data_IF_249106546600
#
_entry.id   IF_249106546600
#
_cell.length_a   1.000
_cell.length_b   1.000
_cell.length_c   1.000
_cell.angle_alpha   90.00
_cell.angle_beta   90.00
_cell.angle_gamma   90.00
#
_symmetry.space_group_name_H-M   'P 1'
#
loop_
_entity.id
_entity.type
_entity.pdbx_description
1 polymer ?
#
# COMPACT_ATOMS: atom_id res chain seq x y z
N UNK A 1 21.25 2.61 1.30
CA UNK A 1 20.34 1.25 2.01
C UNK A 1 19.41 0.49 1.26
N UNK A 2 19.83 -0.74 0.42
CA UNK A 2 18.52 -1.35 -0.54
C UNK A 2 18.07 -1.60 0.29
N UNK A 3 16.72 -2.03 -0.63
CA UNK A 3 16.09 -2.88 -0.44
C UNK A 3 15.62 -4.08 0.06
N UNK A 4 16.34 -4.44 -0.02
CA UNK A 4 17.26 -6.03 0.17
C UNK A 4 17.64 -5.87 1.68
N UNK A 5 18.64 -5.27 1.73
CA UNK A 5 18.51 -5.22 3.25
C UNK A 5 17.92 -4.89 4.38
N UNK A 6 16.76 -3.95 3.95
CA UNK A 6 15.35 -3.68 4.92
C UNK A 6 14.48 -4.52 5.35
N UNK A 7 14.46 -5.60 4.18
CA UNK A 7 13.74 -6.38 3.81
C UNK A 7 14.32 -7.97 4.87
N UNK A 8 15.56 -8.09 4.61
CA UNK A 8 16.14 -8.72 5.49
C UNK A 8 16.64 -8.61 7.16
N UNK A 9 16.81 -7.55 7.17
CA UNK A 9 16.51 -7.21 8.88
C UNK A 9 15.10 -6.76 9.26
N UNK A 10 14.54 -6.60 9.04
CA UNK A 10 13.13 -6.37 9.52
C UNK A 10 12.28 -7.91 9.26
N UNK A 11 12.67 -9.06 8.66
CA UNK A 11 12.23 -10.04 8.43
C UNK A 11 13.14 -10.75 9.53
N UNK A 12 14.13 -10.53 9.98
CA UNK A 12 14.98 -11.12 11.41
C UNK A 12 14.33 -10.66 12.25
N UNK A 13 13.78 -8.95 12.65
CA UNK A 13 13.50 -8.76 13.69
C UNK A 13 11.66 -9.11 14.36
N UNK A 14 11.24 -9.54 13.08
CA UNK A 14 9.65 -10.11 13.23
C UNK A 14 9.48 -11.43 13.34
N UNK A 15 10.77 -11.94 12.56
CA UNK A 15 10.96 -13.61 13.36
C UNK A 15 11.48 -14.02 14.38
N UNK A 16 12.55 -12.98 15.14
CA UNK A 16 12.90 -13.38 16.52
C UNK A 16 11.47 -13.16 17.38
N UNK A 17 10.62 -12.15 17.00
CA UNK A 17 9.74 -11.88 17.99
C UNK A 17 8.45 -13.26 18.14
N UNK A 18 7.88 -13.76 16.77
CA UNK A 18 7.06 -14.67 16.86
C UNK A 18 7.85 -15.98 16.47
N UNK A 19 9.53 -16.20 17.06
CA UNK A 19 9.51 -17.30 17.33
C UNK A 19 9.55 -18.31 15.82
N UNK A 20 9.71 -17.34 14.76
CA UNK A 20 9.80 -18.62 13.44
C UNK A 20 10.96 -18.15 12.52
N UNK A 21 10.92 -19.18 11.48
CA UNK A 21 11.53 -18.87 11.05
C UNK A 21 11.24 -19.01 9.34
N UNK A 22 11.83 -18.53 8.39
CA UNK A 22 11.54 -18.44 6.86
C UNK A 22 11.46 -16.99 6.14
N UNK A 23 10.76 -17.14 4.98
CA UNK A 23 10.57 -16.00 4.23
C UNK A 23 9.32 -15.03 4.36
N UNK A 24 9.07 -13.72 5.13
CA UNK A 24 8.20 -12.78 5.53
C UNK A 24 7.66 -12.53 4.08
N UNK A 25 8.77 -12.15 2.93
CA UNK A 25 8.14 -11.37 1.83
C UNK A 25 8.15 -12.63 0.59
N UNK A 26 6.96 -12.44 0.01
CA UNK A 26 6.99 -13.45 -1.03
C UNK A 26 7.67 -12.84 -2.26
N UNK A 27 8.54 -12.13 -2.72
CA UNK A 27 9.30 -11.68 -4.04
C UNK A 27 10.33 -10.85 -3.88
N UNK A 28 10.52 -10.03 -4.70
CA UNK A 28 11.78 -8.92 -4.46
C UNK A 28 11.03 -7.80 -5.05
N UNK A 29 11.25 -6.55 -4.54
CA UNK A 29 10.96 -5.15 -4.81
C UNK A 29 11.18 -5.12 -6.19
N UNK A 30 10.12 -4.07 -6.86
CA UNK A 30 9.75 -3.48 -7.89
C UNK A 30 10.16 -2.19 -7.99
N UNK A 31 10.47 -1.49 -8.34
CA UNK A 31 10.33 0.45 -8.79
C UNK A 31 10.48 0.83 -10.57
N UNK A 32 9.58 0.87 -10.43
CA UNK A 32 9.12 1.51 -12.37
C UNK A 32 8.82 3.26 -12.17
N UNK A 33 9.45 3.75 -13.27
CA UNK A 33 9.39 5.60 -13.28
C UNK A 33 7.82 5.53 -13.87
N UNK A 34 7.25 6.15 -13.02
CA UNK A 34 5.97 6.61 -13.48
C UNK A 34 5.74 8.03 -14.03
N UNK A 35 4.54 8.35 -14.74
CA UNK A 35 4.32 9.60 -15.36
C UNK A 35 3.22 10.10 -14.85
N UNK A 36 2.67 11.32 -14.48
CA UNK A 36 1.45 11.94 -13.61
C UNK A 36 0.56 10.82 -13.73
N UNK A 37 -0.20 10.71 -14.79
CA UNK A 37 -0.93 9.66 -14.91
C UNK A 37 -1.34 8.52 -14.47
N UNK A 38 0.26 7.64 -14.28
CA UNK A 38 0.67 6.55 -14.08
C UNK A 38 0.07 6.59 -11.99
N UNK A 39 0.82 8.16 -11.62
CA UNK A 39 0.97 8.04 -10.09
C UNK A 39 -0.30 8.18 -10.35
N UNK A 40 -1.28 8.80 -10.44
CA UNK A 40 -3.14 8.89 -10.12
C UNK A 40 -3.58 7.46 -9.57
N UNK A 41 -3.33 6.65 -10.91
CA UNK A 41 -3.86 5.74 -11.08
C UNK A 41 -3.49 4.70 -9.77
N UNK A 42 -2.30 4.76 -9.69
CA UNK A 42 -1.19 3.84 -8.79
C UNK A 42 -1.85 4.41 -7.41
N UNK A 43 -2.02 5.50 -7.39
CA UNK A 43 -2.52 6.18 -5.67
C UNK A 43 -4.10 5.78 -5.66
N UNK A 44 -4.86 5.81 -6.87
CA UNK A 44 -6.07 5.19 -6.51
C UNK A 44 -6.14 3.70 -5.94
N UNK A 45 -4.75 2.92 -6.78
CA UNK A 45 -5.38 1.66 -6.71
C UNK A 45 -5.07 1.25 -4.98
N UNK A 46 -3.76 1.87 -4.52
CA UNK A 46 -3.24 1.74 -3.37
C UNK A 46 -4.83 2.49 -2.12
N UNK A 47 -4.85 3.29 -2.77
CA UNK A 47 -6.48 3.41 -1.70
C UNK A 47 -7.72 2.61 -1.65
N UNK A 48 -7.48 1.73 -3.00
CA UNK A 48 -8.69 0.78 -3.29
C UNK A 48 -8.91 -0.29 -2.51
N UNK A 49 -7.14 -0.78 -2.03
CA UNK A 49 -7.18 -2.36 -1.66
C UNK A 49 -7.53 -3.06 -0.92
N UNK A 50 -7.60 -1.71 0.19
CA UNK A 50 -8.70 -2.32 1.29
C UNK A 50 -9.61 -2.98 1.21
N UNK A 51 -10.62 -1.87 0.49
CA UNK A 51 -11.76 -2.30 -0.21
C UNK A 51 -11.53 -3.99 -0.64
N UNK A 52 -11.20 -3.87 -1.96
CA UNK A 52 -11.06 -5.00 -2.51
C UNK A 52 -10.42 -6.26 -1.63
N UNK A 53 -9.61 -6.10 -0.50
CA UNK A 53 -9.00 -7.08 0.28
C UNK A 53 -10.43 -7.37 1.56
N UNK A 54 -11.26 -6.78 1.61
CA UNK A 54 -12.47 -6.59 2.26
C UNK A 54 -12.12 -6.14 3.90
N UNK A 55 -10.61 -5.72 3.90
CA UNK A 55 -10.62 -4.62 5.35
C UNK A 55 -11.03 -3.55 5.83
N UNK A 56 -11.97 -3.28 4.69
CA UNK A 56 -12.77 -1.59 5.06
C UNK A 56 -14.19 -1.25 4.44
N UNK A 57 -14.88 -1.13 4.74
CA UNK A 57 -16.09 -0.86 3.80
C UNK A 57 -15.75 -0.03 2.80
N UNK A 58 -15.24 1.44 3.42
CA UNK A 58 -14.97 2.40 2.05
C UNK A 58 -13.66 2.62 2.15
N UNK A 59 -12.53 3.53 1.04
CA UNK A 59 -11.49 3.82 0.93
C UNK A 59 -11.48 4.55 2.44
N UNK A 60 -11.95 5.29 2.40
CA UNK A 60 -11.98 6.72 3.38
C UNK A 60 -11.84 5.99 4.89
N UNK A 61 -12.48 4.97 5.02
CA UNK A 61 -11.95 4.61 6.41
C UNK A 61 -10.76 3.48 6.80
N UNK A 62 -9.90 3.61 5.93
CA UNK A 62 -8.27 2.86 5.98
C UNK A 62 -7.60 3.91 6.42
N UNK A 63 -7.08 3.36 7.56
CA UNK A 63 -5.95 4.25 8.42
C UNK A 63 -4.65 4.06 7.58
N UNK A 64 -4.89 5.32 6.38
CA UNK A 64 -3.04 5.15 5.49
C UNK A 64 -2.74 6.97 5.70
N UNK A 65 -2.24 6.68 6.55
CA UNK A 65 -1.23 8.27 6.41
C UNK A 65 -0.90 9.05 5.14
N UNK A 66 -0.29 8.49 4.17
CA UNK A 66 0.08 9.02 3.05
C UNK A 66 -1.12 9.46 2.12
N UNK A 67 -2.25 8.81 2.11
CA UNK A 67 -3.34 8.98 2.02
C UNK A 67 -4.31 10.00 2.38
N UNK A 68 -4.23 10.25 3.37
CA UNK A 68 -4.58 11.63 4.06
C UNK A 68 -4.75 12.96 3.50
N UNK A 69 -3.69 13.26 2.88
CA UNK A 69 -3.61 14.69 2.48
C UNK A 69 -4.68 15.00 1.51
N UNK A 70 -5.05 13.84 0.21
CA UNK A 70 -5.56 13.86 -0.45
C UNK A 70 -7.15 13.08 -0.76
N UNK A 71 -7.42 12.76 1.04
CA UNK A 71 -8.65 12.22 1.11
C UNK A 71 -9.65 12.65 0.77
N UNK A 72 -9.73 14.37 0.75
CA UNK A 72 -10.49 15.31 0.40
C UNK A 72 -10.52 15.80 -1.50
N UNK A 73 -9.78 15.40 -1.89
CA UNK A 73 -8.94 16.22 -3.18
C UNK A 73 -9.67 15.75 -4.22
N UNK A 74 -9.90 16.31 -5.37
CA UNK A 74 -10.15 16.00 -6.88
C UNK A 74 -10.34 14.24 -7.41
N UNK A 75 -8.32 14.54 -6.87
CA UNK A 75 -7.99 12.77 -7.01
C UNK A 75 -9.03 11.72 -6.88
N UNK A 76 -9.55 12.18 -5.84
CA UNK A 76 -10.75 10.77 -5.39
C UNK A 76 -12.08 10.70 -5.72
N UNK A 77 -12.71 11.85 -6.29
CA UNK A 77 -13.78 12.56 -6.67
C UNK A 77 -14.37 12.23 -7.87
N UNK A 78 -13.09 11.80 -9.06
CA UNK A 78 -13.54 11.34 -10.44
C UNK A 78 -13.56 10.14 -10.35
N UNK A 79 -13.67 8.95 -9.63
CA UNK A 79 -13.81 7.81 -9.38
C UNK A 79 -15.57 7.06 -9.46
N UNK A 80 -15.67 6.63 -10.54
CA UNK A 80 -17.35 6.08 -9.86
C UNK A 80 -17.36 4.94 -9.10
N UNK A 81 -16.41 3.91 -8.34
CA UNK A 81 -16.32 2.92 -7.66
C UNK A 81 -15.79 3.64 -6.43
N UNK A 82 -16.36 4.60 -6.02
CA UNK A 82 -16.53 4.87 -4.55
C UNK A 82 -17.44 4.97 -3.84
N UNK A 83 -18.83 4.89 -4.43
CA UNK A 83 -20.39 4.90 -4.39
C UNK A 83 -20.78 3.56 -3.45
N UNK A 84 -19.78 2.64 -3.54
CA UNK A 84 -21.00 1.23 -2.80
C UNK A 84 -18.99 0.64 -1.55
#
# INVERSE_FOLDING_TARGET
MAFGDLHRRYTGYINAGMRTTGHLWQGRFNSVAMDEAHLVAAFRYVALNPVRARLAKRARDWKCRALLPYAKGPMMASSPSLRY
#
